data_IF_320341482704
#
_entry.id   IF_320341482704
#
_cell.length_a   1.000
_cell.length_b   1.000
_cell.length_c   1.000
_cell.angle_alpha   90.00
_cell.angle_beta   90.00
_cell.angle_gamma   90.00
#
_symmetry.space_group_name_H-M   'P 1'
#
loop_
_entity.id
_entity.type
_entity.pdbx_description
1 polymer ?
#
# COMPACT_ATOMS: atom_id res chain seq x y z
N UNK A 1 4.96 30.17 10.23
CA UNK A 1 5.81 29.13 10.42
C UNK A 1 7.04 29.37 9.80
N UNK A 2 7.80 29.89 9.02
CA UNK A 2 9.34 29.85 8.89
C UNK A 2 10.20 29.81 10.09
N UNK A 3 10.01 30.66 10.94
CA UNK A 3 10.39 30.74 11.72
C UNK A 3 10.85 29.61 13.53
N UNK A 4 10.14 29.01 13.09
CA UNK A 4 9.38 27.70 14.44
C UNK A 4 9.62 26.26 13.52
N UNK A 5 9.24 26.20 12.32
CA UNK A 5 8.79 24.80 11.26
C UNK A 5 7.27 24.86 11.92
N UNK A 6 6.81 22.88 11.82
CA UNK A 6 6.16 22.80 11.89
C UNK A 6 4.62 22.22 10.95
N UNK A 7 3.99 21.59 10.96
CA UNK A 7 2.98 21.04 10.10
C UNK A 7 1.66 21.73 9.42
N UNK A 8 1.83 22.09 8.04
CA UNK A 8 0.78 22.34 7.20
C UNK A 8 -0.11 21.21 6.94
N UNK A 9 -1.44 21.19 7.16
CA UNK A 9 -2.41 20.82 7.08
C UNK A 9 -3.25 21.00 5.82
N UNK A 10 -3.35 20.72 4.72
CA UNK A 10 -3.80 21.80 3.41
C UNK A 10 -4.87 20.75 2.91
N UNK A 11 -5.96 21.34 2.98
CA UNK A 11 -7.41 20.47 2.45
C UNK A 11 -7.45 21.11 1.14
N UNK A 12 -7.41 20.31 0.56
CA UNK A 12 -7.91 20.64 -1.25
C UNK A 12 -9.28 19.90 -2.03
N UNK A 13 -9.59 21.12 -2.63
CA UNK A 13 -10.74 20.22 -3.14
C UNK A 13 -11.22 19.97 -4.31
N UNK A 14 -10.61 21.27 -5.39
CA UNK A 14 -10.10 20.98 -6.44
C UNK A 14 -8.63 21.36 -7.33
N UNK A 15 -8.31 21.42 -8.72
CA UNK A 15 -7.46 21.80 -9.16
C UNK A 15 -6.83 23.07 -8.86
N UNK A 16 -5.93 23.60 -8.46
CA UNK A 16 -4.78 24.51 -8.46
C UNK A 16 -5.01 25.29 -9.72
N UNK A 17 -5.88 26.48 -10.45
CA UNK A 17 -6.04 26.98 -11.36
C UNK A 17 -5.39 28.06 -11.08
N UNK A 18 -5.23 28.69 -9.74
CA UNK A 18 -4.58 30.27 -10.35
C UNK A 18 -4.00 30.45 -8.88
N UNK A 19 -3.33 31.68 -9.22
CA UNK A 19 -1.72 32.16 -8.82
C UNK A 19 -0.21 31.53 -9.23
N UNK A 20 0.44 31.59 -8.60
CA UNK A 20 2.02 31.09 -8.91
C UNK A 20 1.81 29.52 -8.91
N UNK A 21 1.09 28.56 -8.28
CA UNK A 21 1.48 27.58 -8.46
C UNK A 21 0.56 27.07 -9.17
N UNK A 22 -0.15 27.24 -10.37
CA UNK A 22 -1.18 27.07 -10.75
C UNK A 22 -0.67 25.77 -12.25
N UNK A 23 -2.05 24.88 -11.98
CA UNK A 23 -1.98 23.40 -12.88
C UNK A 23 -2.50 23.59 -13.68
N UNK A 24 -2.69 22.39 -14.70
CA UNK A 24 -3.64 23.24 -15.87
C UNK A 24 -3.92 21.21 -16.06
N UNK A 25 -5.49 20.63 -16.28
CA UNK A 25 -6.08 19.29 -16.93
C UNK A 25 -5.17 19.11 -17.41
N UNK A 26 -4.66 17.97 -16.87
CA UNK A 26 -3.97 16.81 -17.33
C UNK A 26 -4.03 15.49 -17.43
N UNK A 27 -3.82 14.44 -18.73
CA UNK A 27 -4.24 13.14 -18.51
C UNK A 27 -5.72 12.91 -18.89
N UNK A 28 -6.41 13.48 -19.07
CA UNK A 28 -8.11 13.71 -20.01
C UNK A 28 -7.77 12.54 -21.23
N UNK A 29 -6.51 12.65 -21.78
CA UNK A 29 -6.35 12.30 -23.33
C UNK A 29 -6.21 10.45 -22.85
N UNK A 30 -7.31 9.81 -22.74
CA UNK A 30 -6.98 8.49 -22.67
C UNK A 30 -6.05 7.53 -23.91
N UNK A 31 -5.62 8.33 -24.84
CA UNK A 31 -4.60 7.40 -25.86
C UNK A 31 -3.34 7.78 -25.17
N UNK A 32 -2.72 8.38 -23.96
CA UNK A 32 -1.69 8.75 -23.34
C UNK A 32 -1.34 7.58 -22.38
N UNK A 33 -2.26 6.85 -22.45
CA UNK A 33 -2.19 5.53 -21.73
C UNK A 33 -1.96 4.42 -21.95
N UNK A 34 -0.80 4.02 -21.26
CA UNK A 34 -0.16 2.47 -21.76
C UNK A 34 0.80 3.14 -22.83
N UNK A 35 1.07 4.00 -22.95
CA UNK A 35 2.29 5.03 -23.50
C UNK A 35 3.70 5.18 -22.99
N UNK A 36 4.94 5.71 -24.26
CA UNK A 36 5.89 5.95 -23.24
C UNK A 36 5.88 7.33 -22.78
N UNK A 37 4.75 8.36 -22.97
CA UNK A 37 4.17 9.43 -22.44
C UNK A 37 3.42 9.55 -21.23
N UNK A 38 3.25 8.28 -20.81
CA UNK A 38 2.00 8.24 -19.52
C UNK A 38 2.86 8.46 -18.55
N UNK A 39 4.58 8.37 -18.50
CA UNK A 39 5.13 8.87 -17.11
C UNK A 39 5.13 10.17 -17.10
N UNK A 40 5.05 10.61 -17.77
CA UNK A 40 4.82 12.45 -17.96
C UNK A 40 3.76 12.99 -16.74
N UNK A 41 2.93 12.07 -16.74
CA UNK A 41 1.31 12.23 -16.08
C UNK A 41 1.66 12.37 -14.46
N UNK A 42 2.47 11.41 -14.45
CA UNK A 42 3.24 11.06 -12.89
C UNK A 42 3.82 11.43 -12.08
N UNK A 43 4.41 12.34 -12.97
CA UNK A 43 5.66 13.43 -12.40
C UNK A 43 4.69 14.96 -12.02
N UNK A 44 5.18 16.19 -11.47
CA UNK A 44 4.81 17.15 -11.28
C UNK A 44 5.15 18.02 -12.81
N UNK A 45 4.05 18.77 -13.31
CA UNK A 45 4.56 19.64 -14.63
C UNK A 45 5.22 20.80 -14.37
N UNK A 46 5.12 21.30 -13.67
CA UNK A 46 5.74 22.34 -12.85
C UNK A 46 6.82 22.10 -11.72
N UNK A 47 7.94 22.80 -11.75
CA UNK A 47 9.06 22.78 -10.59
C UNK A 47 8.47 22.93 -9.00
N UNK A 48 7.72 24.34 -9.20
CA UNK A 48 7.15 24.73 -8.68
C UNK A 48 6.62 24.47 -7.26
N UNK A 49 6.27 22.94 -7.17
CA UNK A 49 6.36 21.98 -5.75
C UNK A 49 6.76 21.53 -5.51
N UNK A 50 8.40 21.06 -6.07
CA UNK A 50 9.46 20.54 -5.71
C UNK A 50 10.29 21.37 -4.99
N UNK A 51 10.44 23.01 -5.55
CA UNK A 51 11.11 24.10 -5.00
C UNK A 51 10.61 24.71 -3.87
N UNK A 52 9.12 24.65 -3.50
CA UNK A 52 8.22 24.75 -2.14
C UNK A 52 8.20 23.92 -1.36
N UNK A 53 8.48 22.74 -1.62
CA UNK A 53 8.87 21.24 -0.42
C UNK A 53 10.28 21.82 -0.04
N UNK A 54 10.92 21.65 -0.88
CA UNK A 54 12.85 22.70 -1.01
C UNK A 54 13.11 23.21 0.35
N UNK A 55 12.23 24.64 0.31
CA UNK A 55 11.84 25.55 1.49
C UNK A 55 10.87 25.41 2.24
N UNK A 56 10.16 24.44 2.46
CA UNK A 56 9.32 24.30 3.67
C UNK A 56 10.24 23.12 4.58
N UNK A 57 10.86 22.44 3.75
CA UNK A 57 11.91 21.74 4.10
C UNK A 57 12.79 22.38 5.07
N UNK A 58 13.79 22.97 4.62
CA UNK A 58 14.60 24.35 4.92
C UNK A 58 13.78 24.90 6.36
N UNK A 59 12.82 25.21 6.42
CA UNK A 59 11.86 25.84 7.23
C UNK A 59 11.23 24.79 8.66
N UNK A 60 11.87 23.83 8.40
CA UNK A 60 10.91 22.32 9.17
C UNK A 60 9.67 22.51 9.23
N UNK A 61 9.06 22.80 7.84
CA UNK A 61 7.70 22.57 7.61
C UNK A 61 7.11 21.24 7.09
N UNK A 62 6.40 20.04 7.49
CA UNK A 62 5.79 19.30 6.86
C UNK A 62 4.37 19.65 6.19
N UNK A 63 4.44 19.02 5.38
CA UNK A 63 2.98 19.59 4.52
C UNK A 63 2.43 17.80 4.54
N UNK A 64 1.07 17.79 5.01
CA UNK A 64 -0.17 16.32 4.45
C UNK A 64 -1.13 17.27 3.74
N UNK A 65 -1.50 16.45 2.82
CA UNK A 65 -2.77 16.85 1.52
C UNK A 65 -3.66 15.80 1.63
N UNK A 66 -4.57 16.75 2.21
CA UNK A 66 -5.96 16.32 1.86
C UNK A 66 -7.00 16.26 0.60
N UNK A 67 -7.17 15.69 0.03
CA UNK A 67 -7.66 15.56 -1.72
C UNK A 67 -8.85 15.36 -1.72
N UNK A 68 -10.09 16.27 -1.71
CA UNK A 68 -11.27 15.84 -1.52
C UNK A 68 -11.73 15.63 -3.42
N UNK A 69 -11.36 16.09 -4.64
CA UNK A 69 -11.76 15.96 -5.37
C UNK A 69 -12.80 15.06 -5.93
N UNK A 70 -13.89 15.54 -6.87
CA UNK A 70 -14.56 14.79 -7.39
C UNK A 70 -14.12 14.77 -8.95
N UNK A 71 -13.51 15.69 -9.36
CA UNK A 71 -12.29 15.77 -10.36
C UNK A 71 -10.91 16.01 -10.55
N UNK A 72 -10.22 15.23 -11.38
CA UNK A 72 -8.81 15.86 -11.22
C UNK A 72 -8.38 16.64 -10.70
N UNK A 73 -7.56 16.61 -9.82
CA UNK A 73 -6.61 17.37 -9.09
C UNK A 73 -5.57 17.71 -8.82
N UNK A 74 -4.78 16.58 -10.01
CA UNK A 74 -3.19 16.71 -10.02
C UNK A 74 -2.33 16.13 -8.30
N UNK A 75 -2.48 15.31 -8.05
CA UNK A 75 -2.10 14.66 -7.17
C UNK A 75 -0.55 14.34 -7.44
N UNK A 76 -0.18 13.93 -8.76
CA UNK A 76 1.34 13.97 -8.60
C UNK A 76 1.76 14.99 -8.78
N UNK A 77 1.57 16.09 -8.82
CA UNK A 77 1.68 17.71 -8.19
C UNK A 77 1.85 18.02 -7.06
N UNK A 78 0.51 17.98 -6.43
CA UNK A 78 0.35 18.65 -5.21
C UNK A 78 1.21 17.38 -4.14
N UNK A 79 1.29 15.86 -4.08
CA UNK A 79 1.80 14.82 -3.31
C UNK A 79 3.09 15.06 -3.35
N UNK A 80 4.07 15.75 -4.12
CA UNK A 80 5.42 16.23 -4.05
C UNK A 80 5.52 16.95 -2.71
N UNK A 81 4.36 17.92 -2.63
CA UNK A 81 4.81 18.63 -0.59
C UNK A 81 4.57 17.40 -0.13
N UNK A 82 4.44 16.87 0.39
CA UNK A 82 4.13 15.49 1.16
C UNK A 82 5.28 14.05 1.43
N UNK A 83 5.90 14.12 -0.28
CA UNK A 83 6.47 13.61 -0.02
C UNK A 83 8.04 14.09 0.39
N UNK A 84 8.35 15.11 -0.28
CA UNK A 84 9.51 15.88 0.03
C UNK A 84 9.84 16.69 1.52
N UNK A 85 8.65 16.63 2.47
CA UNK A 85 8.48 17.19 3.77
C UNK A 85 8.17 16.07 4.76
N UNK A 86 7.98 14.96 4.49
CA UNK A 86 7.93 13.79 5.48
C UNK A 86 6.45 13.40 5.98
N UNK A 87 5.59 14.10 5.25
CA UNK A 87 3.98 13.79 5.11
C UNK A 87 3.80 13.24 4.45
N UNK A 88 2.34 12.97 4.30
CA UNK A 88 1.26 12.19 3.80
C UNK A 88 0.12 12.65 2.86
N UNK A 89 -0.04 11.84 1.73
CA UNK A 89 -1.52 12.10 0.79
C UNK A 89 -2.36 11.66 0.99
N UNK A 90 -3.43 12.59 1.68
CA UNK A 90 -5.27 11.44 1.87
C UNK A 90 -5.88 11.99 0.64
N UNK A 91 -6.33 10.88 -0.18
CA UNK A 91 -7.52 10.57 -1.23
C UNK A 91 -8.67 10.40 -0.90
N UNK A 92 -9.18 11.28 -1.20
CA UNK A 92 -11.08 10.97 -1.07
C UNK A 92 -11.67 11.31 -2.32
N UNK A 93 -11.34 10.62 -3.43
CA UNK A 93 -12.22 10.31 -4.41
C UNK A 93 -14.07 10.25 -4.13
N UNK A 94 -14.44 11.19 -5.00
CA UNK A 94 -16.12 11.68 -5.07
C UNK A 94 -16.32 11.90 -3.06
N UNK A 95 -15.79 12.57 -2.33
CA UNK A 95 -16.25 13.01 -0.71
C UNK A 95 -17.60 13.04 -1.22
N UNK A 96 -18.22 12.67 -0.24
CA UNK A 96 -19.49 12.77 0.26
C UNK A 96 -19.41 12.55 1.96
N UNK A 97 -19.49 13.73 2.72
CA UNK A 97 -19.86 14.02 3.45
C UNK A 97 -20.22 12.46 4.77
N UNK A 98 -21.82 12.33 4.10
CA UNK A 98 -22.08 11.21 4.16
C UNK A 98 -21.79 10.21 5.10
N UNK A 99 -21.06 9.68 3.96
CA UNK A 99 -19.98 8.39 3.66
C UNK A 99 -18.46 8.74 4.70
N UNK A 100 -17.76 9.79 4.30
CA UNK A 100 -16.26 9.94 4.73
C UNK A 100 -16.35 10.90 6.17
N UNK A 101 -17.33 11.07 7.00
CA UNK A 101 -16.99 11.70 7.72
C UNK A 101 -16.57 11.30 8.91
N UNK A 102 -16.53 9.58 9.05
CA UNK A 102 -16.13 9.28 9.95
C UNK A 102 -14.41 8.85 9.83
N UNK A 103 -14.57 8.22 9.20
CA UNK A 103 -13.20 7.99 8.06
C UNK A 103 -12.14 9.51 8.14
N UNK A 104 -12.60 10.50 7.64
CA UNK A 104 -12.00 11.75 7.30
C UNK A 104 -12.14 12.14 9.25
N UNK A 105 -12.37 12.01 10.22
CA UNK A 105 -12.59 12.33 11.73
C UNK A 105 -11.45 11.48 12.06
N UNK A 106 -11.16 10.60 11.91
CA UNK A 106 -10.59 9.42 12.42
C UNK A 106 -8.84 9.57 11.85
N UNK A 107 -8.85 9.72 10.61
CA UNK A 107 -7.59 9.81 10.41
C UNK A 107 -6.95 12.04 10.34
N UNK A 108 -7.87 12.37 10.57
CA UNK A 108 -7.67 13.76 10.85
C UNK A 108 -7.09 13.78 12.42
N UNK A 109 -7.99 13.03 13.36
CA UNK A 109 -7.49 12.86 14.64
C UNK A 109 -6.48 11.99 14.92
N UNK A 110 -6.33 11.06 14.47
CA UNK A 110 -5.28 10.36 14.01
C UNK A 110 -4.14 11.10 13.54
N UNK A 111 -3.59 12.06 12.60
CA UNK A 111 -2.26 12.61 12.20
C UNK A 111 -1.92 13.70 13.33
N UNK A 112 -2.98 14.08 14.19
CA UNK A 112 -3.15 15.47 14.54
C UNK A 112 -2.68 14.75 16.52
N UNK A 113 -3.40 13.94 16.74
CA UNK A 113 -2.29 13.11 18.47
C UNK A 113 -1.78 11.84 17.72
N UNK A 114 -0.87 11.29 16.94
CA UNK A 114 0.00 10.36 16.90
C UNK A 114 1.55 11.19 17.22
N UNK A 115 2.18 9.70 17.56
CA UNK A 115 3.63 10.04 17.99
C UNK A 115 4.05 10.97 16.55
N UNK A 116 4.29 11.88 16.51
CA UNK A 116 5.29 12.90 15.25
C UNK A 116 6.55 13.46 16.45
N UNK A 117 7.95 13.40 15.35
CA UNK A 117 9.38 13.40 15.63
C UNK A 117 9.04 14.98 14.53
N UNK A 118 9.63 15.99 15.30
CA UNK A 118 9.72 17.34 14.47
C UNK A 118 11.56 17.28 14.77
N UNK A 119 11.48 18.33 13.16
CA UNK A 119 12.65 18.89 12.76
C UNK A 119 14.11 17.83 13.04
N UNK A 120 13.43 16.49 12.37
CA UNK A 120 14.47 15.14 12.73
C UNK A 120 14.68 15.09 11.68
N UNK A 121 16.05 14.74 11.68
CA UNK A 121 16.94 13.69 10.76
C UNK A 121 17.74 12.63 11.21
N UNK A 122 17.32 11.83 10.35
CA UNK A 122 18.15 10.61 9.79
C UNK A 122 19.66 9.97 9.27
N UNK A 123 19.96 10.10 10.57
CA UNK A 123 21.29 9.12 9.58
C UNK A 123 21.24 7.90 10.24
N UNK A 124 21.72 6.82 8.91
CA UNK A 124 22.17 5.45 9.26
C UNK A 124 23.58 5.28 9.25
N UNK A 125 24.32 4.51 9.86
CA UNK A 125 25.44 4.39 10.04
C UNK A 125 25.31 2.75 9.80
N UNK A 126 25.91 2.27 8.86
CA UNK A 126 26.51 0.97 8.62
C UNK A 126 26.90 1.22 7.24
N UNK A 127 27.74 0.24 6.75
CA UNK A 127 27.99 -0.28 4.72
C UNK A 127 27.50 1.28 4.38
N UNK A 128 28.15 1.31 3.01
CA UNK A 128 27.64 2.11 1.98
C UNK A 128 26.22 2.30 1.33
N UNK A 129 25.46 3.01 2.36
CA UNK A 129 24.30 3.25 1.46
C UNK A 129 24.28 3.54 0.37
N UNK A 130 23.43 2.85 -0.60
CA UNK A 130 23.39 3.34 -2.42
C UNK A 130 22.15 4.21 -2.91
N UNK A 131 21.11 3.66 -1.81
CA UNK A 131 19.92 4.82 -2.44
C UNK A 131 18.91 4.48 -1.18
N UNK A 132 18.22 5.49 -0.76
CA UNK A 132 17.01 6.00 0.23
C UNK A 132 15.58 6.09 -0.67
N UNK A 133 14.50 5.25 0.29
CA UNK A 133 13.49 5.70 -0.56
C UNK A 133 12.29 5.62 0.79
N UNK A 134 11.38 6.56 0.86
CA UNK A 134 10.45 6.81 1.04
C UNK A 134 10.09 8.25 1.06
N UNK A 135 9.12 9.35 1.93
CA UNK A 135 8.90 10.40 1.96
C UNK A 135 9.95 11.55 3.23
N UNK A 136 10.93 11.87 2.46
CA UNK A 136 12.08 12.74 3.16
C UNK A 136 12.65 13.81 1.61
N UNK A 137 13.60 14.40 2.34
CA UNK A 137 14.56 15.34 1.66
C UNK A 137 15.98 14.94 1.63
N UNK A 138 16.69 14.97 1.12
CA UNK A 138 17.99 14.37 1.38
C UNK A 138 18.86 15.73 1.28
N UNK A 139 19.71 15.93 2.36
CA UNK A 139 20.24 17.28 2.86
C UNK A 139 21.84 17.02 2.30
N UNK A 140 22.42 15.79 2.35
CA UNK A 140 23.36 15.47 2.15
C UNK A 140 23.55 14.17 1.51
N UNK A 141 24.29 13.35 1.10
CA UNK A 141 24.30 12.39 0.65
C UNK A 141 23.96 11.03 1.63
N UNK A 142 24.43 11.22 3.01
CA UNK A 142 23.80 9.86 3.83
C UNK A 142 22.54 10.97 5.35
N UNK A 143 22.76 12.36 5.03
CA UNK A 143 21.56 12.74 5.91
C UNK A 143 20.10 12.96 5.44
N UNK A 144 19.06 12.32 6.14
CA UNK A 144 17.81 12.59 5.93
C UNK A 144 17.34 13.70 7.01
N UNK A 145 16.85 14.31 5.71
CA UNK A 145 15.53 15.87 6.73
C UNK A 145 14.62 15.27 6.46
N UNK A 146 13.64 15.06 7.68
CA UNK A 146 12.41 15.37 8.02
C UNK A 146 11.58 16.02 8.43
N UNK A 147 11.14 17.16 8.52
CA UNK A 147 10.61 18.30 9.05
C UNK A 147 9.28 17.68 10.16
N UNK A 148 9.01 16.48 9.83
CA UNK A 148 8.01 15.96 10.60
C UNK A 148 8.10 14.36 10.12
N UNK A 149 7.76 13.54 11.18
CA UNK A 149 8.00 11.96 10.75
C UNK A 149 7.44 11.74 11.81
N UNK A 150 5.98 10.49 11.41
CA UNK A 150 5.32 9.35 12.39
C UNK A 150 5.42 7.99 12.84
N UNK A 151 5.15 8.00 13.17
CA UNK A 151 4.99 6.39 14.09
C UNK A 151 4.64 5.41 12.93
N UNK A 152 4.00 5.85 12.04
CA UNK A 152 3.04 5.04 10.97
C UNK A 152 3.78 4.77 9.48
N UNK A 153 4.64 5.88 9.80
CA UNK A 153 5.66 5.37 8.24
C UNK A 153 6.90 4.63 8.65
N UNK A 154 7.23 3.79 7.17
CA UNK A 154 8.71 3.18 6.95
C UNK A 154 9.02 3.71 6.11
N UNK A 155 10.59 3.52 6.13
CA UNK A 155 11.50 3.59 5.16
C UNK A 155 12.12 2.62 4.72
N UNK A 156 12.70 2.69 3.39
CA UNK A 156 13.30 1.31 2.57
C UNK A 156 15.02 1.88 2.49
N UNK A 157 16.26 1.39 2.06
CA UNK A 157 17.17 1.73 2.02
C UNK A 157 18.00 0.50 1.28
N UNK A 158 19.00 0.52 0.03
CA UNK A 158 19.52 -0.18 -0.52
C UNK A 158 20.91 -0.13 0.14
N UNK A 159 21.55 -1.06 0.32
CA UNK A 159 23.14 -1.32 0.72
C UNK A 159 24.18 -1.69 0.24
N UNK A 160 25.43 -1.28 -0.11
CA UNK A 160 26.06 -2.05 -0.69
C UNK A 160 27.56 -2.62 0.17
N UNK A 161 27.33 -3.70 -0.08
CA UNK A 161 28.12 -4.56 0.88
C UNK A 161 29.70 -4.15 0.71
N UNK A 162 30.39 -3.94 1.84
CA UNK A 162 31.89 -3.59 1.05
C UNK A 162 32.49 -4.84 1.34
N UNK A 163 33.88 -5.45 0.81
CA UNK A 163 34.27 -6.73 1.44
C UNK A 163 35.01 -6.63 2.68
N UNK A 164 35.20 -6.05 3.37
CA UNK A 164 35.67 -5.39 4.58
C UNK A 164 34.59 -6.07 5.87
N UNK A 165 33.51 -5.93 5.25
CA UNK A 165 32.24 -6.10 6.34
C UNK A 165 32.33 -7.63 6.16
N UNK A 166 32.52 -8.44 5.41
CA UNK A 166 32.48 -9.84 5.08
C UNK A 166 33.61 -10.39 5.82
N UNK A 167 34.59 -9.90 6.41
CA UNK A 167 35.07 -10.52 7.56
C UNK A 167 34.72 -10.81 8.75
N UNK A 168 33.89 -9.84 8.83
CA UNK A 168 33.30 -9.72 10.77
C UNK A 168 32.45 -11.30 10.62
N UNK A 169 31.89 -11.65 11.53
CA UNK A 169 31.04 -12.76 11.91
C UNK A 169 29.91 -11.95 12.07
N UNK A 170 29.70 -10.67 12.68
CA UNK A 170 28.24 -10.12 12.61
C UNK A 170 28.61 -8.45 12.43
N UNK A 171 27.82 -8.50 11.07
CA UNK A 171 27.51 -6.59 11.08
C UNK A 171 26.19 -6.08 12.03
N UNK A 172 26.50 -5.00 12.18
CA UNK A 172 25.95 -3.86 13.13
C UNK A 172 25.35 -2.72 12.20
N UNK A 173 23.66 -2.34 12.37
CA UNK A 173 23.38 -1.51 11.49
C UNK A 173 23.02 -0.49 12.51
N UNK A 174 23.09 0.35 12.60
CA UNK A 174 22.31 1.15 13.76
C UNK A 174 21.84 2.58 12.61
N UNK A 175 20.66 3.31 12.99
CA UNK A 175 20.04 3.99 12.84
C UNK A 175 19.67 5.47 14.04
N UNK A 176 20.09 6.38 13.91
CA UNK A 176 19.89 7.41 14.43
C UNK A 176 18.91 8.71 14.28
N UNK A 177 18.11 8.42 14.88
CA UNK A 177 17.40 9.72 14.54
C UNK A 177 17.19 10.48 15.67
N UNK A 178 17.84 11.84 15.35
CA UNK A 178 17.99 13.19 16.20
C UNK A 178 16.55 13.85 15.87
N UNK A 179 15.83 14.02 16.81
CA UNK A 179 14.72 15.07 16.77
C UNK A 179 14.28 15.58 18.44
N UNK A 180 13.09 15.92 17.88
CA UNK A 180 12.30 17.05 18.80
C UNK A 180 10.77 16.57 18.98
N UNK A 181 10.72 16.49 20.47
CA UNK A 181 9.23 15.85 20.56
C UNK A 181 8.22 16.73 20.80
N UNK A 182 6.84 16.58 20.77
CA UNK A 182 5.86 17.23 20.63
C UNK A 182 5.78 18.12 22.04
N UNK A 183 6.63 17.72 23.52
CA UNK A 183 6.89 18.46 24.13
C UNK A 183 7.92 19.40 24.51
N UNK A 184 8.56 19.50 23.17
CA UNK A 184 9.61 20.62 22.50
C UNK A 184 11.07 19.97 23.46
N UNK A 185 11.44 18.47 23.54
CA UNK A 185 12.44 18.12 24.09
C UNK A 185 13.60 17.53 23.23
N UNK A 186 14.45 18.05 23.07
CA UNK A 186 15.42 17.04 21.99
C UNK A 186 15.90 16.19 22.66
N UNK A 187 15.82 14.95 21.34
CA UNK A 187 16.10 13.78 21.71
C UNK A 187 16.75 12.66 20.54
N UNK A 188 17.52 12.03 20.81
CA UNK A 188 18.04 11.17 20.28
C UNK A 188 17.67 9.74 20.40
N UNK A 189 16.96 9.02 19.09
CA UNK A 189 16.34 7.83 19.38
C UNK A 189 17.40 6.91 17.92
N UNK A 190 17.88 5.73 19.15
CA UNK A 190 19.15 4.58 18.31
C UNK A 190 18.16 3.63 18.13
N UNK A 191 18.29 3.32 16.93
CA UNK A 191 17.71 1.28 16.67
C UNK A 191 19.14 0.64 16.29
N UNK A 192 19.47 -0.28 17.08
CA UNK A 192 20.88 -0.82 16.65
C UNK A 192 20.05 -2.49 16.21
N UNK A 193 20.56 -2.75 15.34
CA UNK A 193 20.12 -4.10 14.69
C UNK A 193 21.46 -5.06 14.73
N UNK A 194 21.78 -6.37 14.76
CA UNK A 194 22.72 -7.19 14.45
C UNK A 194 22.47 -8.11 13.01
N UNK A 195 23.22 -8.45 12.04
CA UNK A 195 22.92 -9.64 11.44
C UNK A 195 24.19 -10.35 11.18
N UNK A 196 23.94 -11.44 11.26
CA UNK A 196 25.07 -12.58 11.18
C UNK A 196 25.63 -12.67 10.37
N UNK A 197 26.92 -12.23 9.39
CA UNK A 197 27.99 -13.02 8.14
C UNK A 197 27.95 -14.54 7.57
N UNK A 198 26.81 -14.86 6.96
CA UNK A 198 26.83 -16.13 6.27
C UNK A 198 28.06 -16.58 5.30
N UNK A 199 28.30 -18.17 5.61
CA UNK A 199 29.80 -18.15 4.42
C UNK A 199 28.62 -18.58 3.06
N UNK A 200 28.14 -19.19 2.94
CA UNK A 200 27.39 -19.43 2.04
C UNK A 200 25.73 -18.77 1.36
N UNK A 201 25.74 -19.03 0.07
CA UNK A 201 24.21 -18.50 -0.65
C UNK A 201 22.91 -19.30 -0.17
N UNK A 202 23.18 -20.42 0.08
CA UNK A 202 22.45 -21.51 0.72
C UNK A 202 21.45 -21.00 2.34
N UNK A 203 22.15 -20.42 2.92
CA UNK A 203 22.21 -20.32 4.33
C UNK A 203 21.63 -18.69 4.31
N UNK A 204 22.12 -17.58 3.81
CA UNK A 204 21.30 -16.28 2.98
C UNK A 204 20.05 -16.34 2.57
N UNK A 205 19.80 -17.46 1.66
CA UNK A 205 18.57 -17.65 0.89
C UNK A 205 17.57 -17.79 2.42
N UNK A 206 17.87 -19.42 3.41
CA UNK A 206 16.95 -19.38 4.38
C UNK A 206 16.22 -18.36 5.60
N UNK A 207 17.56 -17.18 5.29
CA UNK A 207 17.30 -16.28 6.41
C UNK A 207 16.81 -15.28 5.85
N UNK A 208 16.24 -14.60 4.43
CA UNK A 208 15.53 -13.90 4.07
C UNK A 208 14.42 -13.82 4.20
N UNK A 209 14.21 -12.33 4.68
CA UNK A 209 12.53 -11.81 4.34
C UNK A 209 11.35 -11.58 3.73
N UNK A 210 10.57 -12.30 3.09
CA UNK A 210 9.66 -11.95 1.93
C UNK A 210 9.12 -10.11 2.21
N UNK A 211 8.72 -10.08 3.32
CA UNK A 211 8.08 -8.61 3.65
C UNK A 211 9.01 -7.49 3.62
N UNK A 212 10.60 -7.79 3.84
CA UNK A 212 11.29 -6.83 3.60
C UNK A 212 11.80 -6.66 2.03
N UNK A 213 12.09 -7.68 1.34
CA UNK A 213 12.30 -6.99 -0.25
C UNK A 213 11.09 -6.90 -1.07
N UNK A 214 10.06 -7.70 -1.04
CA UNK A 214 9.06 -6.92 -1.44
C UNK A 214 8.76 -5.47 -0.95
N UNK A 215 8.87 -4.76 0.34
CA UNK A 215 9.07 -3.53 0.51
C UNK A 215 9.31 -2.45 0.25
N UNK A 216 11.18 -3.46 -0.45
CA UNK A 216 12.02 -2.61 -0.89
C UNK A 216 11.47 -2.07 -2.83
N UNK A 217 11.43 -3.73 -3.41
CA UNK A 217 10.79 -4.22 -4.41
C UNK A 217 9.33 -2.99 -4.73
N UNK A 218 8.54 -2.93 -4.07
CA UNK A 218 7.59 -2.21 -4.07
C UNK A 218 7.85 -0.50 -4.32
N UNK A 219 8.89 0.07 -3.63
CA UNK A 219 9.59 1.49 -3.51
C UNK A 219 10.26 1.50 -4.88
N UNK A 220 10.97 0.54 -5.02
CA UNK A 220 12.05 0.22 -6.81
C UNK A 220 10.38 0.69 -7.61
N UNK A 221 9.86 0.21 -7.63
CA UNK A 221 8.79 -0.04 -8.63
C UNK A 221 8.23 0.86 -8.90
N UNK A 222 7.86 1.37 -7.83
CA UNK A 222 7.01 2.87 -7.91
C UNK A 222 7.73 4.45 -8.86
N UNK A 223 9.26 4.03 -7.91
CA UNK A 223 10.30 5.14 -8.53
C UNK A 223 10.22 4.88 -9.81
N UNK A 224 10.84 3.87 -10.50
CA UNK A 224 11.04 3.46 -11.85
C UNK A 224 9.66 3.62 -12.64
N UNK A 225 8.67 3.51 -12.39
CA UNK A 225 7.41 3.64 -13.32
C UNK A 225 7.19 5.53 -13.02
N UNK A 226 7.79 6.51 -12.17
CA UNK A 226 7.39 7.59 -12.61
C UNK A 226 8.60 8.04 -13.92
N UNK A 227 9.85 7.16 -14.09
CA UNK A 227 10.35 7.30 -15.11
C UNK A 227 10.62 6.39 -16.31
N UNK A 228 9.58 5.71 -16.68
CA UNK A 228 9.60 4.54 -17.11
C UNK A 228 8.20 4.43 -17.56
N UNK A 229 7.65 3.52 -18.87
CA UNK A 229 6.51 3.24 -18.61
C UNK A 229 5.54 1.55 -17.57
N UNK A 230 4.65 1.83 -16.94
CA UNK A 230 4.33 0.96 -15.86
C UNK A 230 5.06 -0.94 -16.54
N UNK A 231 5.01 -1.11 -17.75
CA UNK A 231 5.19 -2.72 -18.06
C UNK A 231 6.30 -2.48 -17.49
N UNK A 232 7.71 -1.85 -17.53
CA UNK A 232 9.08 -1.78 -17.33
C UNK A 232 9.15 -1.81 -15.96
N UNK A 233 8.55 -1.00 -14.93
CA UNK A 233 8.48 -1.32 -13.87
C UNK A 233 8.32 -2.31 -13.11
N UNK A 234 7.44 -3.29 -13.82
CA UNK A 234 6.49 -4.84 -13.02
C UNK A 234 7.53 -5.60 -14.30
N UNK A 235 8.14 -5.78 -14.86
CA UNK A 235 9.12 -6.35 -15.93
C UNK A 235 10.38 -6.94 -14.95
N UNK A 236 10.79 -4.86 -13.95
CA UNK A 236 11.96 -5.29 -13.27
C UNK A 236 11.57 -6.11 -11.84
N UNK A 237 10.14 -5.83 -11.63
CA UNK A 237 9.80 -6.61 -9.80
C UNK A 237 9.90 -8.25 -10.84
N UNK A 238 9.79 -8.28 -11.72
CA UNK A 238 9.56 -9.86 -12.15
C UNK A 238 11.05 -10.53 -12.59
N UNK A 239 12.05 -10.17 -13.31
CA UNK A 239 13.06 -9.95 -13.66
C UNK A 239 13.69 -10.37 -12.49
N UNK A 240 13.40 -9.28 -10.81
CA UNK A 240 14.60 -9.83 -9.88
C UNK A 240 14.32 -11.28 -8.95
N UNK A 241 13.13 -11.42 -9.17
CA UNK A 241 12.40 -12.73 -8.91
C UNK A 241 13.25 -13.80 -9.64
N UNK A 242 13.01 -13.79 -10.89
CA UNK A 242 13.39 -14.78 -11.44
C UNK A 242 14.45 -14.88 -11.49
N UNK A 243 15.80 -13.94 -11.68
CA UNK A 243 17.27 -14.32 -11.43
C UNK A 243 17.18 -14.52 -9.74
N UNK A 244 16.75 -14.04 -9.15
CA UNK A 244 17.07 -14.91 -7.58
C UNK A 244 16.53 -16.39 -8.03
N UNK A 245 16.05 -16.65 -7.47
CA UNK A 245 14.94 -18.72 -8.03
C UNK A 245 16.06 -18.96 -8.80
N UNK A 246 16.55 -18.70 -10.38
CA UNK A 246 17.37 -19.14 -11.15
C UNK A 246 18.96 -19.64 -9.92
N UNK A 247 18.99 -18.66 -9.89
CA UNK A 247 20.37 -18.76 -8.64
C UNK A 247 20.13 -19.77 -7.46
N UNK A 248 19.12 -19.67 -6.99
CA UNK A 248 18.51 -20.94 -6.28
C UNK A 248 18.96 -22.18 -6.50
N UNK A 249 18.20 -22.12 -7.54
CA UNK A 249 18.26 -23.45 -8.24
C UNK A 249 19.53 -24.07 -8.80
N UNK A 250 20.09 -23.06 -9.20
CA UNK A 250 21.94 -23.26 -9.59
C UNK A 250 22.43 -23.93 -8.48
N UNK A 251 22.38 -23.94 -7.41
CA UNK A 251 22.98 -24.12 -5.74
C UNK A 251 22.51 -25.93 -5.68
N UNK A 252 21.26 -26.40 -6.16
CA UNK A 252 20.72 -27.80 -6.00
C UNK A 252 20.69 -28.13 -7.38
N UNK A 253 20.66 -27.57 -8.32
CA UNK A 253 20.97 -28.71 -9.99
C UNK A 253 22.03 -30.20 -9.96
N UNK A 254 23.01 -29.79 -8.94
CA UNK A 254 23.55 -31.43 -9.34
C UNK A 254 22.72 -32.29 -8.31
N UNK A 255 21.79 -31.81 -7.14
CA UNK A 255 21.77 -32.95 -6.43
C UNK A 255 20.26 -33.36 -6.70
N UNK A 256 19.66 -32.97 -7.51
CA UNK A 256 17.98 -33.20 -7.96
C UNK A 256 17.59 -33.10 -9.31
N UNK A 257 17.67 -34.75 -9.60
CA UNK A 257 17.27 -35.19 -11.49
C UNK A 257 15.89 -34.28 -11.78
N UNK A 258 15.50 -33.38 -11.06
CA UNK A 258 14.22 -32.38 -10.80
C UNK A 258 13.46 -32.11 -12.34
N UNK A 259 13.30 -32.62 -13.38
CA UNK A 259 12.92 -32.21 -14.48
C UNK A 259 11.51 -31.86 -14.66
N UNK A 260 11.05 -30.76 -14.21
CA UNK A 260 9.50 -30.40 -14.16
C UNK A 260 9.53 -30.03 -12.61
N UNK A 261 9.98 -29.80 -12.45
CA UNK A 261 9.40 -29.26 -11.33
C UNK A 261 10.33 -27.71 -10.35
N UNK A 262 9.57 -26.79 -10.02
CA UNK A 262 9.98 -25.24 -9.35
C UNK A 262 10.75 -25.92 -8.51
N UNK A 263 12.14 -25.17 -7.90
CA UNK A 263 12.47 -25.08 -6.42
C UNK A 263 13.01 -23.53 -6.18
N UNK A 264 12.70 -23.76 -4.94
CA UNK A 264 12.43 -22.05 -4.15
C UNK A 264 13.16 -22.61 -3.01
N UNK A 265 13.28 -21.17 -2.38
CA UNK A 265 13.65 -21.57 -0.54
C UNK A 265 12.34 -21.43 -0.14
N UNK A 266 12.33 -22.10 1.20
CA UNK A 266 11.11 -22.60 1.97
C UNK A 266 10.38 -20.85 2.80
N UNK A 267 11.86 -19.66 2.84
CA UNK A 267 11.55 -18.58 3.55
C UNK A 267 10.98 -17.82 1.91
N UNK A 268 10.74 -17.91 1.18
CA UNK A 268 10.85 -16.99 -0.16
C UNK A 268 9.35 -17.86 -0.80
N UNK A 269 8.92 -18.74 -0.22
CA UNK A 269 7.59 -19.42 -1.18
C UNK A 269 6.62 -18.40 -1.37
N UNK A 270 6.35 -17.42 -0.47
CA UNK A 270 5.16 -16.05 -1.23
C UNK A 270 5.72 -14.99 -1.76
N UNK A 271 6.62 -15.11 -2.19
CA UNK A 271 7.55 -13.83 -2.84
C UNK A 271 6.64 -13.69 -4.19
N UNK A 272 7.19 -14.66 -4.85
CA UNK A 272 6.01 -14.83 -6.68
C UNK A 272 5.06 -14.84 -5.99
N UNK A 273 3.92 -14.60 -5.28
CA UNK A 273 2.82 -14.37 -4.89
C UNK A 273 2.55 -12.75 -4.68
N UNK A 274 3.36 -12.58 -3.68
CA UNK A 274 3.74 -10.93 -3.24
C UNK A 274 3.94 -10.25 -4.44
N UNK A 275 5.08 -10.77 -5.30
CA UNK A 275 5.29 -9.65 -6.49
C UNK A 275 4.24 -9.80 -7.59
N UNK A 276 3.72 -10.88 -7.85
CA UNK A 276 2.35 -10.98 -8.58
C UNK A 276 1.23 -9.89 -8.05
N UNK A 277 0.94 -9.84 -7.07
CA UNK A 277 0.01 -8.97 -6.78
C UNK A 277 0.82 -7.47 -6.61
N UNK A 278 1.69 -7.25 -6.23
CA UNK A 278 2.83 -5.94 -6.47
C UNK A 278 2.18 -5.26 -7.80
N UNK A 279 2.36 -6.14 -8.69
CA UNK A 279 2.49 -6.02 -10.26
C UNK A 279 0.98 -5.66 -10.71
N UNK A 280 0.30 -6.06 -9.84
CA UNK A 280 -1.77 -6.10 -10.23
C UNK A 280 -2.04 -5.04 -9.36
N UNK A 281 -0.94 -4.17 -8.13
CA UNK A 281 -1.51 -3.32 -7.46
C UNK A 281 -1.95 -2.00 -8.32
N UNK A 282 -3.04 -1.27 -7.79
CA UNK A 282 -3.54 0.45 -7.96
C UNK A 282 -2.03 0.98 -8.75
N UNK A 283 -1.18 1.23 -7.97
CA UNK A 283 -0.16 1.94 -8.18
C UNK A 283 0.80 1.31 -9.48
N UNK A 284 0.88 -0.07 -10.08
CA UNK A 284 1.62 -0.93 -11.05
C UNK A 284 0.89 -1.41 -12.17
N UNK A 285 -0.15 -1.31 -12.16
CA UNK A 285 -0.95 -1.95 -13.10
C UNK A 285 -1.47 -1.64 -14.33
N UNK A 286 -1.76 -1.62 -15.14
CA UNK A 286 -1.55 -1.17 -16.17
C UNK A 286 -2.59 -1.90 -17.24
N UNK A 287 -3.21 -0.32 -17.79
CA UNK A 287 -4.32 -0.67 -19.25
C UNK A 287 -4.54 0.27 -19.35
N UNK A 288 -5.85 0.77 -20.91
CA UNK A 288 -6.16 1.61 -21.04
C UNK A 288 -7.24 2.26 -20.26
N UNK A 289 -6.98 3.33 -19.51
CA UNK A 289 -7.71 3.98 -19.06
C UNK A 289 -8.46 2.98 -17.49
N UNK A 290 -7.29 2.48 -17.03
CA UNK A 290 -7.89 1.45 -15.85
C UNK A 290 -7.76 2.27 -14.54
N UNK A 291 -7.35 3.02 -14.23
CA UNK A 291 -7.29 3.92 -12.67
C UNK A 291 -6.92 5.72 -13.34
N UNK A 292 -7.86 6.19 -12.49
CA UNK A 292 -7.59 7.55 -12.88
C UNK A 292 -6.35 7.82 -11.97
N UNK A 293 -5.57 8.95 -12.94
CA UNK A 293 -3.94 9.38 -12.49
C UNK A 293 -4.32 10.06 -11.05
N UNK A 294 -4.93 10.73 -10.46
CA UNK A 294 -4.81 11.01 -9.25
C UNK A 294 -4.86 9.73 -8.16
N UNK A 295 -5.54 8.75 -8.57
CA UNK A 295 -6.22 7.79 -7.64
C UNK A 295 -4.38 6.74 -7.65
N UNK A 296 -4.00 6.40 -9.11
CA UNK A 296 -2.53 6.00 -9.33
C UNK A 296 -1.76 7.01 -8.36
N UNK A 297 -1.88 7.61 -8.49
CA UNK A 297 -0.52 8.89 -7.81
C UNK A 297 -0.69 8.73 -6.27
N UNK A 298 -2.05 8.53 -5.83
CA UNK A 298 -2.19 8.57 -4.30
C UNK A 298 -2.12 7.22 -3.71
N UNK A 299 -2.13 6.17 -4.23
CA UNK A 299 -1.58 4.60 -4.08
C UNK A 299 -0.10 4.47 -4.07
N UNK A 300 0.68 4.97 -5.19
CA UNK A 300 2.34 5.08 -4.96
C UNK A 300 2.54 5.95 -4.29
N UNK A 301 1.68 7.27 -3.91
CA UNK A 301 2.39 7.75 -2.59
C UNK A 301 2.22 7.34 -1.06
N UNK A 302 1.28 6.25 -0.82
CA UNK A 302 0.60 5.78 0.66
C UNK A 302 2.38 4.77 0.06
N UNK A 303 2.02 3.68 -0.79
CA UNK A 303 2.67 2.87 -0.42
C UNK A 303 4.51 3.27 -0.14
N UNK A 304 4.75 4.08 -0.70
CA UNK A 304 6.35 4.32 -0.94
C UNK A 304 6.76 4.63 0.97
N UNK A 305 5.69 4.65 1.94
CA UNK A 305 5.80 4.70 3.04
C UNK A 305 4.81 4.23 4.19
N UNK A 306 4.40 2.97 3.52
CA UNK A 306 3.58 1.99 4.21
C UNK A 306 4.86 1.20 5.30
N UNK A 307 4.55 0.59 6.34
CA UNK A 307 5.27 -0.37 6.88
C UNK A 307 5.26 -1.82 6.19
N UNK A 308 5.77 -2.61 6.16
CA UNK A 308 5.75 -4.04 5.73
C UNK A 308 4.63 -4.71 5.99
N UNK A 309 3.98 -5.03 7.61
CA UNK A 309 2.58 -5.38 7.63
C UNK A 309 1.55 -5.02 6.67
N UNK A 310 1.42 -3.85 6.74
CA UNK A 310 0.54 -2.47 5.69
C UNK A 310 0.87 -2.96 4.80
N UNK A 311 2.03 -2.56 4.03
CA UNK A 311 2.11 -3.13 2.64
C UNK A 311 1.49 -4.51 2.58
N UNK A 312 2.16 -5.72 3.00
CA UNK A 312 1.58 -7.23 2.79
C UNK A 312 0.13 -7.32 2.89
N UNK A 313 -1.01 -6.64 3.89
CA UNK A 313 -1.84 -6.32 3.52
C UNK A 313 -2.67 -5.70 2.63
N UNK A 314 -1.99 -4.76 2.13
CA UNK A 314 -2.91 -3.95 1.00
C UNK A 314 -2.46 -5.28 -0.38
N UNK A 315 -1.43 -6.11 -0.52
CA UNK A 315 -1.18 -6.25 -1.50
C UNK A 315 -1.64 -7.79 -1.38
N UNK A 316 -1.91 -8.44 -0.45
CA UNK A 316 -2.54 -9.81 -0.70
C UNK A 316 -3.95 -9.59 1.12
N UNK A 317 -4.72 -9.13 0.42
CA UNK A 317 -6.10 -9.29 1.42
C UNK A 317 -6.28 -10.22 2.13
N UNK A 318 -7.09 -10.09 3.50
CA UNK A 318 -7.31 -11.02 4.04
C UNK A 318 -9.34 -11.06 3.27
N UNK A 319 -9.95 -11.89 3.15
CA UNK A 319 -10.85 -12.74 3.28
C UNK A 319 -11.19 -13.56 4.11
N UNK A 320 -12.90 -13.28 4.58
CA UNK A 320 -13.00 -13.83 6.04
C UNK A 320 -14.62 -14.17 5.74
N UNK A 321 -14.78 -15.59 6.09
CA UNK A 321 -16.52 -16.25 6.11
C UNK A 321 -17.09 -15.81 7.66
N UNK A 322 -18.08 -14.81 7.65
CA UNK A 322 -18.69 -14.03 8.81
C UNK A 322 -20.26 -14.54 8.64
N UNK A 323 -20.84 -15.57 7.92
CA UNK A 323 -21.59 -16.17 8.29
C UNK A 323 -21.97 -16.41 9.83
N UNK A 324 -21.34 -17.96 10.23
CA UNK A 324 -20.99 -18.16 11.39
C UNK A 324 -21.11 -17.20 12.77
N UNK A 325 -20.27 -15.80 12.95
CA UNK A 325 -20.65 -14.79 13.83
C UNK A 325 -21.94 -14.09 13.91
N UNK A 326 -22.74 -14.39 12.97
CA UNK A 326 -24.20 -13.81 12.70
C UNK A 326 -25.10 -14.83 13.56
N UNK A 327 -24.62 -16.26 12.94
CA UNK A 327 -25.49 -16.83 13.67
C UNK A 327 -25.28 -17.39 14.99
N UNK A 328 -24.20 -18.12 16.07
CA UNK A 328 -23.78 -18.70 16.86
C UNK A 328 -23.49 -17.72 18.08
N UNK A 329 -23.82 -16.28 17.65
CA UNK A 329 -23.13 -15.35 18.77
C UNK A 329 -21.67 -15.36 19.48
N UNK A 330 -21.03 -15.41 18.09
CA UNK A 330 -19.38 -15.96 18.29
C UNK A 330 -18.90 -14.90 18.94
N UNK A 331 -18.04 -14.98 19.87
CA UNK A 331 -16.98 -13.79 20.16
C UNK A 331 -16.57 -13.10 19.14
N UNK A 332 -16.47 -12.15 18.78
CA UNK A 332 -15.49 -11.79 17.98
C UNK A 332 -13.95 -11.97 17.54
N UNK A 333 -13.82 -12.63 19.05
CA UNK A 333 -12.59 -12.82 18.98
C UNK A 333 -11.98 -14.43 18.31
N UNK A 334 -13.59 -15.34 18.32
CA UNK A 334 -13.09 -16.15 17.09
C UNK A 334 -11.98 -16.26 16.09
N UNK A 335 -11.24 -16.67 15.95
CA UNK A 335 -10.06 -16.81 14.66
C UNK A 335 -10.49 -16.80 13.58
N UNK A 336 -11.08 -16.13 12.84
CA UNK A 336 -11.88 -15.75 11.69
C UNK A 336 -10.54 -16.63 10.63
N UNK A 337 -10.78 -17.90 9.85
CA UNK A 337 -10.06 -18.54 9.14
C UNK A 337 -9.87 -17.77 7.75
N UNK A 338 -8.60 -17.39 7.44
CA UNK A 338 -8.39 -16.92 6.38
C UNK A 338 -8.42 -17.73 5.00
N UNK A 339 -9.47 -16.90 3.96
CA UNK A 339 -9.78 -17.50 2.74
C UNK A 339 -8.63 -16.85 1.45
N UNK A 340 -8.70 -18.09 0.62
CA UNK A 340 -7.80 -17.68 -0.78
C UNK A 340 -8.51 -16.17 -1.04
N UNK A 341 -7.86 -15.89 -1.92
CA UNK A 341 -8.59 -14.85 -2.72
C UNK A 341 -8.61 -15.11 -4.10
N UNK A 342 -9.71 -15.98 -4.40
CA UNK A 342 -10.07 -16.48 -5.20
C UNK A 342 -11.56 -16.52 -5.43
N UNK A 343 -12.69 -16.59 -6.34
CA UNK A 343 -13.81 -16.89 -6.99
C UNK A 343 -14.55 -18.38 -6.37
N UNK A 344 -13.43 -19.19 -6.17
CA UNK A 344 -14.07 -20.57 -5.65
C UNK A 344 -14.09 -20.37 -3.84
N UNK A 345 -14.12 -19.16 -3.61
CA UNK A 345 -13.82 -19.46 -2.07
C UNK A 345 -15.47 -18.38 -1.71
N UNK A 346 -16.20 -18.52 -2.38
CA UNK A 346 -17.06 -17.69 -2.57
C UNK A 346 -18.25 -18.36 -2.61
N UNK A 347 -19.12 -18.87 -1.76
CA UNK A 347 -20.31 -19.32 -1.72
C UNK A 347 -21.79 -18.38 -1.93
N UNK A 348 -22.44 -18.70 -2.57
CA UNK A 348 -23.63 -17.94 -3.00
C UNK A 348 -24.85 -17.94 -1.87
N UNK A 349 -24.45 -18.40 -0.94
CA UNK A 349 -25.23 -18.43 0.22
C UNK A 349 -24.70 -18.16 1.68
N UNK A 350 -23.37 -17.27 1.34
CA UNK A 350 -21.97 -17.02 2.08
C UNK A 350 -21.92 -15.53 2.62
N UNK A 351 -21.93 -14.75 3.79
CA UNK A 351 -21.13 -13.50 4.29
C UNK A 351 -19.99 -13.91 4.32
N UNK A 352 -19.40 -12.75 3.55
CA UNK A 352 -18.29 -12.64 3.64
C UNK A 352 -17.13 -10.83 3.67
N UNK A 353 -16.28 -10.84 4.43
CA UNK A 353 -15.60 -9.55 4.83
C UNK A 353 -14.64 -10.21 4.06
N UNK A 354 -14.18 -8.60 3.21
CA UNK A 354 -12.56 -8.68 2.89
C UNK A 354 -12.24 -7.54 3.29
N UNK A 355 -11.01 -7.58 3.80
CA UNK A 355 -9.68 -6.56 4.66
C UNK A 355 -8.65 -6.37 3.80
N UNK A 356 -8.24 -5.30 3.07
CA UNK A 356 -7.02 -4.79 2.77
C UNK A 356 -6.57 -3.72 3.26
N UNK A 357 -6.81 -2.78 4.38
CA UNK A 357 -6.10 -2.57 5.45
C UNK A 357 -6.72 -1.11 5.31
N UNK A 358 -7.26 -0.47 4.07
CA UNK A 358 -8.04 0.41 3.97
C UNK A 358 -8.97 0.72 3.54
N UNK A 359 -10.24 -0.57 3.42
CA UNK A 359 -11.33 -0.40 3.01
C UNK A 359 -11.91 -2.24 4.08
N UNK A 360 -13.15 -1.94 3.87
CA UNK A 360 -14.08 -3.32 3.99
C UNK A 360 -14.62 -3.32 3.09
N UNK A 361 -14.76 -4.49 2.82
CA UNK A 361 -16.32 -4.97 1.79
C UNK A 361 -17.35 -5.88 2.05
N UNK A 362 -18.00 -5.70 2.56
CA UNK A 362 -19.04 -6.77 3.22
C UNK A 362 -19.52 -7.42 1.52
N UNK A 363 -19.46 -9.01 1.13
CA UNK A 363 -20.14 -9.02 0.19
C UNK A 363 -21.14 -10.11 0.37
N UNK A 364 -22.32 -9.98 0.45
CA UNK A 364 -23.29 -10.77 0.40
C UNK A 364 -23.98 -11.36 -1.03
N UNK A 365 -24.23 -12.69 -0.54
CA UNK A 365 -24.41 -13.92 -1.77
C UNK A 365 -25.86 -14.13 -2.57
N UNK A 366 -26.00 -14.08 -3.28
CA UNK A 366 -27.54 -13.98 -3.94
C UNK A 366 -28.18 -15.06 -3.02
N UNK A 367 -27.88 -15.82 -2.71
CA UNK A 367 -28.92 -16.96 -1.97
C UNK A 367 -28.66 -17.03 -0.56
N UNK A 368 -28.11 -15.82 0.21
CA UNK A 368 -28.18 -15.60 1.34
C UNK A 368 -29.57 -15.76 2.46
N UNK A 369 -29.28 -16.59 3.49
CA UNK A 369 -30.83 -16.73 4.17
C UNK A 369 -31.33 -15.60 4.24
N UNK A 370 -32.80 -15.54 4.63
CA UNK A 370 -33.36 -13.82 4.90
C UNK A 370 -33.40 -14.18 6.46
N UNK A 371 -32.95 -15.13 7.25
CA UNK A 371 -32.50 -15.06 8.61
C UNK A 371 -30.95 -14.31 8.75
N UNK A 372 -29.99 -14.37 8.29
CA UNK A 372 -28.98 -14.04 8.48
C UNK A 372 -28.53 -12.39 7.82
N UNK A 373 -29.70 -11.83 6.82
CA UNK A 373 -29.54 -11.11 6.54
C UNK A 373 -30.35 -10.05 7.35
N UNK A 374 -31.83 -10.36 7.64
CA UNK A 374 -32.53 -9.93 8.89
C UNK A 374 -31.82 -9.58 9.95
N UNK A 375 -30.79 -10.44 10.49
CA UNK A 375 -30.17 -10.45 11.74
C UNK A 375 -28.76 -9.56 11.60
N UNK A 376 -28.27 -9.59 10.65
CA UNK A 376 -26.54 -9.41 10.18
C UNK A 376 -27.05 -7.38 9.90
N UNK A 377 -27.89 -7.59 9.23
CA UNK A 377 -28.25 -6.23 8.65
C UNK A 377 -29.55 -5.56 9.10
N UNK A 378 -30.56 -6.33 9.67
CA UNK A 378 -31.85 -5.18 10.28
C UNK A 378 -32.65 -5.46 8.88
N UNK A 379 -32.98 -5.55 7.87
CA UNK A 379 -33.17 -5.39 6.59
C UNK A 379 -34.14 -6.41 6.18
N UNK A 380 -35.67 -5.99 5.88
CA UNK A 380 -36.82 -6.44 5.54
C UNK A 380 -36.50 -6.53 3.89
N UNK A 381 -36.46 -7.63 3.15
CA UNK A 381 -35.64 -7.72 1.70
C UNK A 381 -36.92 -7.78 0.75
N UNK A 382 -38.53 -7.21 1.33
CA UNK A 382 -39.41 -6.85 0.63
C UNK A 382 -39.38 -5.59 -0.05
N UNK A 383 -38.59 -5.28 0.15
CA UNK A 383 -38.73 -3.49 0.43
C UNK A 383 -37.74 -2.46 -0.51
N UNK A 384 -36.51 -3.47 -0.63
CA UNK A 384 -35.47 -2.87 -1.55
C UNK A 384 -34.93 -3.20 -3.02
N UNK A 385 -35.28 -2.14 -3.76
CA UNK A 385 -35.13 -1.84 -4.86
C UNK A 385 -33.70 -1.09 -4.93
N UNK A 386 -32.16 -2.00 -5.40
CA UNK A 386 -31.45 -1.33 -5.94
C UNK A 386 -30.53 -0.35 -4.61
N UNK A 387 -29.64 -1.58 -4.01
CA UNK A 387 -28.44 -0.29 -3.12
C UNK A 387 -27.64 0.82 -3.84
N UNK A 388 -27.42 0.80 -5.03
CA UNK A 388 -26.59 2.07 -5.61
C UNK A 388 -27.50 3.61 -5.45
N UNK A 389 -28.59 3.58 -5.28
CA UNK A 389 -29.73 4.24 -4.89
C UNK A 389 -29.91 5.02 -3.73
N UNK A 390 -29.36 4.39 -2.38
CA UNK A 390 -29.78 4.79 -1.20
C UNK A 390 -28.64 5.57 -0.60
N UNK A 391 -28.85 7.33 0.05
CA UNK A 391 -27.94 7.55 0.81
C UNK A 391 -27.28 7.05 2.00
N UNK A 392 -26.33 6.70 1.79
CA UNK A 392 -25.06 5.67 2.31
C UNK A 392 -24.74 6.65 3.92
N UNK A 393 -26.22 6.97 4.73
CA UNK A 393 -25.64 7.75 6.01
C UNK A 393 -26.40 7.02 6.95
N UNK A 394 -27.83 6.95 7.16
CA UNK A 394 -28.73 6.52 8.12
C UNK A 394 -28.69 5.16 8.14
N UNK A 395 -28.58 4.15 7.62
CA UNK A 395 -28.77 3.22 7.37
C UNK A 395 -27.25 2.00 7.48
N UNK A 396 -26.35 2.74 7.57
CA UNK A 396 -25.00 2.10 7.26
C UNK A 396 -24.93 1.96 9.11
N UNK A 397 -25.13 2.25 9.68
CA UNK A 397 -25.35 2.54 10.92
C UNK A 397 -26.15 1.15 11.87
N UNK A 398 -27.30 0.91 11.23
CA UNK A 398 -28.15 -0.16 11.21
C UNK A 398 -28.13 -1.60 11.01
N UNK A 399 -27.34 -1.26 9.43
CA UNK A 399 -27.26 -2.34 8.87
C UNK A 399 -25.94 -3.32 8.77
N UNK A 400 -24.64 -2.86 10.29
CA UNK A 400 -23.89 -3.40 10.44
C UNK A 400 -23.41 -3.68 12.06
N UNK A 401 -24.90 -3.60 12.56
CA UNK A 401 -24.51 -3.63 14.00
C UNK A 401 -24.10 -4.99 14.61
N UNK A 402 -24.76 -6.01 14.10
CA UNK A 402 -23.84 -7.51 14.55
C UNK A 402 -22.23 -7.51 14.40
N UNK A 403 -21.98 -7.28 13.02
CA UNK A 403 -20.72 -6.95 12.29
C UNK A 403 -19.58 -6.15 12.86
N UNK A 404 -20.48 -5.07 13.55
CA UNK A 404 -19.57 -3.97 13.80
C UNK A 404 -18.51 -4.56 14.47
N UNK A 405 -18.48 -4.99 15.79
CA UNK A 405 -18.05 -5.72 16.99
C UNK A 405 -16.70 -5.93 16.36
N UNK A 406 -16.98 -7.02 15.22
CA UNK A 406 -16.09 -7.89 14.12
C UNK A 406 -15.16 -6.91 13.67
N UNK A 407 -15.63 -5.58 12.85
CA UNK A 407 -14.89 -4.53 12.11
C UNK A 407 -13.94 -3.86 13.32
N UNK A 408 -14.40 -3.28 14.39
CA UNK A 408 -14.10 -3.13 15.11
C UNK A 408 -12.44 -3.91 15.75
N UNK A 409 -12.76 -5.14 16.13
CA UNK A 409 -11.47 -5.69 16.22
C UNK A 409 -10.98 -5.81 15.49
N UNK A 410 -11.20 -5.90 14.14
CA UNK A 410 -10.04 -5.80 12.84
C UNK A 410 -9.47 -4.72 12.96
N UNK A 411 -10.32 -3.42 12.86
CA UNK A 411 -9.46 -2.35 13.14
C UNK A 411 -8.24 -2.22 14.31
N UNK A 412 -9.17 -2.34 15.45
CA UNK A 412 -8.06 -2.59 16.80
C UNK A 412 -6.57 -3.08 15.95
N UNK A 413 -6.23 -4.16 15.57
CA UNK A 413 -5.13 -4.45 14.64
C UNK A 413 -3.87 -3.54 14.18
N UNK A 414 -4.61 -2.54 14.01
CA UNK A 414 -4.42 -1.45 12.99
C UNK A 414 -4.98 0.10 12.97
N UNK A 415 -4.56 0.51 14.06
CA UNK A 415 -5.03 1.66 14.60
C UNK A 415 -4.68 3.26 13.29
N UNK A 416 -3.63 2.99 12.56
CA UNK A 416 -3.20 4.20 12.20
C UNK A 416 -4.24 4.62 10.80
N UNK A 417 -5.46 3.65 10.58
CA UNK A 417 -5.78 3.79 9.11
C UNK A 417 -7.15 3.45 9.44
N UNK A 418 -8.03 4.26 8.73
CA UNK A 418 -9.74 3.93 9.17
C UNK A 418 -10.03 3.05 7.81
N UNK A 419 -10.43 1.69 7.99
CA UNK A 419 -11.33 0.64 6.62
C UNK A 419 -12.62 1.39 6.59
N UNK A 420 -12.98 2.42 5.33
CA UNK A 420 -14.00 2.51 4.92
C UNK A 420 -14.57 1.52 4.73
N UNK A 421 -15.99 0.95 4.78
CA UNK A 421 -17.50 0.06 4.88
C UNK A 421 -17.77 0.39 3.62
N UNK A 422 -17.83 -0.93 2.68
CA UNK A 422 -18.56 -1.20 1.46
C UNK A 422 -19.53 -2.03 1.85
N UNK A 423 -20.65 -1.99 1.56
CA UNK A 423 -21.38 -3.31 1.09
C UNK A 423 -21.61 -4.08 -0.53
N UNK A 424 -21.92 -5.07 -0.59
CA UNK A 424 -22.09 -5.45 -1.78
C UNK A 424 -23.09 -6.44 -2.18
N UNK A 425 -23.90 -7.23 -3.16
CA UNK A 425 -24.30 -8.44 -3.22
C UNK A 425 -23.78 -8.96 -4.71
N UNK A 426 -23.85 -10.30 -4.19
CA UNK A 426 -23.87 -10.75 -5.73
C UNK A 426 -24.54 -10.74 -6.77
N UNK A 427 -23.96 -10.34 -7.91
CA UNK A 427 -24.92 -10.00 -8.89
C UNK A 427 -24.95 -8.62 -9.01
N UNK A 428 -24.56 -7.77 -8.33
CA UNK A 428 -24.78 -6.10 -8.42
C UNK A 428 -23.71 -5.61 -9.26
N UNK A 429 -23.85 -5.72 -11.14
CA UNK A 429 -22.90 -5.37 -11.96
C UNK A 429 -22.97 -3.69 -11.74
N UNK A 430 -21.69 -2.86 -12.00
CA UNK A 430 -20.13 -3.07 -12.17
C UNK A 430 -19.47 -3.19 -10.87
N UNK A 431 -20.30 -2.73 -9.45
CA UNK A 431 -20.43 -2.68 -8.33
C UNK A 431 -19.22 -3.79 -7.22
N UNK A 432 -19.79 -5.07 -7.88
CA UNK A 432 -19.29 -6.05 -7.34
C UNK A 432 -17.84 -6.44 -7.81
N UNK A 433 -17.99 -6.22 -9.10
CA UNK A 433 -16.48 -6.35 -9.91
C UNK A 433 -15.05 -5.67 -9.24
N UNK A 434 -15.67 -4.15 -9.03
CA UNK A 434 -14.94 -3.50 -8.89
C UNK A 434 -14.72 -2.89 -7.41
N UNK A 435 -15.23 -3.64 -6.93
CA UNK A 435 -15.35 -4.03 -5.36
C UNK A 435 -14.64 -5.07 -4.21
N UNK A 436 -14.83 -5.92 -5.36
CA UNK A 436 -14.50 -7.21 -4.68
C UNK A 436 -13.83 -7.64 -5.73
N UNK A 437 -14.63 -8.35 -6.70
CA UNK A 437 -13.89 -9.16 -7.80
C UNK A 437 -12.59 -8.97 -8.39
N UNK A 438 -12.06 -8.01 -8.71
CA UNK A 438 -11.48 -7.61 -9.35
C UNK A 438 -9.73 -7.25 -8.03
N UNK A 439 -10.11 -7.63 -7.22
CA UNK A 439 -9.05 -7.62 -6.24
C UNK A 439 -9.16 -9.08 -5.43
N UNK A 440 -9.79 -9.99 -6.05
CA UNK A 440 -8.73 -11.93 -5.85
C UNK A 440 -8.29 -11.85 -6.70
N UNK A 441 -6.87 -11.70 -6.30
CA UNK A 441 -6.12 -11.67 -7.01
C UNK A 441 -5.43 -12.49 -7.64
N UNK A 442 -5.69 -13.67 -7.28
CA UNK A 442 -4.98 -15.15 -7.68
C UNK A 442 -6.18 -15.86 -9.17
N UNK A 443 -7.21 -14.80 -9.56
CA UNK A 443 -8.03 -15.51 -10.48
C UNK A 443 -7.43 -14.02 -11.61
N UNK A 444 -8.21 -14.98 -12.67
CA UNK A 444 -7.93 -14.23 -13.85
C UNK A 444 -8.74 -13.05 -14.30
N UNK A 445 -8.29 -12.00 -13.41
CA UNK A 445 -9.10 -10.64 -13.42
C UNK A 445 -8.17 -9.91 -13.84
N UNK A 446 -8.22 -9.18 -14.67
CA UNK A 446 -7.96 -8.05 -15.89
C UNK A 446 -6.05 -8.39 -15.99
N UNK A 447 -6.32 -9.78 -15.99
CA UNK A 447 -4.40 -10.15 -16.28
C UNK A 447 -4.90 -11.58 -16.64
N UNK A 448 -3.46 -12.13 -15.96
CA UNK A 448 -3.43 -13.63 -15.87
C UNK A 448 -3.66 -13.63 -14.36
N UNK A 449 -4.04 -15.54 -13.97
CA UNK A 449 -4.18 -15.95 -13.44
C UNK A 449 -2.66 -16.10 -12.87
N UNK A 450 -2.60 -16.15 -10.87
CA UNK A 450 -1.61 -16.34 -10.12
C UNK A 450 -0.88 -18.11 -10.58
N UNK A 451 -1.58 -19.07 -10.97
CA UNK A 451 -1.16 -20.05 -11.86
C UNK A 451 -0.18 -20.17 -13.23
N UNK A 452 -0.78 -18.93 -13.80
CA UNK A 452 -0.75 -18.71 -15.00
C UNK A 452 0.98 -18.01 -14.90
N UNK A 453 1.00 -17.53 -13.85
CA UNK A 453 1.79 -16.16 -13.66
C UNK A 453 3.45 -17.18 -13.13
N UNK A 454 2.98 -17.96 -11.77
CA UNK A 454 4.24 -19.29 -11.56
C UNK A 454 4.61 -19.81 -12.30
N UNK A 455 3.77 -20.69 -13.35
CA UNK A 455 4.15 -21.35 -14.75
C UNK A 455 5.38 -20.12 -15.84
N UNK A 456 4.91 -19.49 -15.55
CA UNK A 456 5.71 -17.99 -16.10
C UNK A 456 7.16 -17.65 -15.55
N UNK A 457 7.06 -17.70 -14.33
CA UNK A 457 8.38 -17.63 -13.67
C UNK A 457 9.16 -19.03 -14.00
N UNK A 458 8.49 -20.04 -13.73
CA UNK A 458 9.05 -21.07 -13.98
C UNK A 458 9.67 -21.61 -15.32
N UNK A 459 9.27 -21.62 -16.33
CA UNK A 459 9.89 -21.19 -17.35
C UNK A 459 11.29 -20.32 -17.76
N UNK A 460 11.06 -18.92 -17.51
CA UNK A 460 12.14 -17.84 -17.19
C UNK A 460 13.02 -18.71 -16.36
N UNK A 461 12.64 -19.23 -15.39
CA UNK A 461 14.38 -19.70 -14.59
C UNK A 461 14.78 -20.39 -14.72
N UNK A 462 14.36 -21.63 -15.79
CA UNK A 462 14.86 -22.54 -16.78
C UNK A 462 15.81 -22.33 -18.01
N UNK A 463 15.17 -20.82 -18.18
CA UNK A 463 15.68 -20.39 -19.79
C UNK A 463 17.67 -20.26 -19.28
N UNK A 464 18.34 -20.62 -20.42
CA UNK A 464 20.09 -20.79 -20.46
C UNK A 464 20.32 -19.20 -19.83
#
# INVERSE_FOLDING_TARGET
>A
MSRLGGKLVIFQSTLPSVGVGRLRLRGDDARVYGTDKECNLRIPEDQFYKQMAADFTKNQIAVDVYAFGEKYSDIASLGNLSKYTGGQVYHYPYFKADIHREKLTHEITRNLTRDTAWEAVMLVDVAKITTYHGHFMLRSTDLLALPAVDSDKAFAMQLSLEETLLTTQIVYFQVALLCTSSSGERRVKVHTAAAPVVPNLAEMYRQADTGAIISLLCRLAIENSLLNKLDNARQMVQSKIVKSLKEYRSLYAVQHRLAGRMIFPESLKLLPLYAFCLNKSVALRGGFADVSLDERCAAGYNMMILPVKGLLQLLYPCLFRADEIITEAADPKVSLEKLPLTIGSLDSRGLYIYDNGFTFVIWLGRMLPSDIITEALYLDLSTFPDLSKVPSSEQENEVTRKIRPTLEHLRSFDPSRYQLVHVVRQGEQPRESTLLLSKLVEDQVGGISYSDWIHQIHRQSQSP
#
